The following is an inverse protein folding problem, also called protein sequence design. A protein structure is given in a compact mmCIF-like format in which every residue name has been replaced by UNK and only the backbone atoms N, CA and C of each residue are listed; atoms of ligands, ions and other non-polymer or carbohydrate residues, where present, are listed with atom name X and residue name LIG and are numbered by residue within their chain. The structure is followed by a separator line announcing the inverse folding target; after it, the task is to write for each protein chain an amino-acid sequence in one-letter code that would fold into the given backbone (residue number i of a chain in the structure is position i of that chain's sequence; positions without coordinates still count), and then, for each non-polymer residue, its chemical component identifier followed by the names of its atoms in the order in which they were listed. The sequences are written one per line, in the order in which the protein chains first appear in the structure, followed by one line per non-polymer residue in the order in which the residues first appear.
data_IF_576632231856
#
_entry.id   IF_576632231856
#
_cell.length_a   1.000
_cell.length_b   1.000
_cell.length_c   1.000
_cell.angle_alpha   90.00
_cell.angle_beta   90.00
_cell.angle_gamma   90.00
#
_symmetry.space_group_name_H-M   'P 1'
#
loop_
_entity.id
_entity.type
_entity.pdbx_description
1 polymer ?
#
# COMPACT_ATOMS: atom_id res chain seq x y z
N UNK A 1 -12.27 -10.31 -0.92
CA UNK A 1 -12.66 -8.80 -1.57
C UNK A 1 -11.24 -8.54 -2.44
N UNK A 2 -11.54 -8.19 -4.11
CA UNK A 2 -10.06 -7.98 -4.84
C UNK A 2 -9.65 -6.41 -4.19
N UNK A 3 -8.45 -6.33 -4.34
CA UNK A 3 -7.57 -5.97 -3.73
C UNK A 3 -7.95 -4.35 -4.13
N UNK A 4 -8.33 -4.10 -5.45
CA UNK A 4 -8.94 -2.57 -5.45
C UNK A 4 -9.84 -1.96 -4.90
N UNK A 5 -11.05 -3.13 -4.45
CA UNK A 5 -11.81 -2.63 -3.07
C UNK A 5 -10.99 -1.84 -2.02
N UNK A 6 -10.15 -2.51 -1.39
CA UNK A 6 -9.41 -2.24 -0.53
C UNK A 6 -8.89 -1.03 -0.25
N UNK A 7 -8.44 -0.09 -1.49
CA UNK A 7 -8.30 1.25 -1.89
C UNK A 7 -9.47 2.07 -2.43
N UNK A 8 -10.23 1.54 -3.14
CA UNK A 8 -11.31 2.25 -3.54
C UNK A 8 -12.51 2.55 -3.08
N UNK A 9 -12.98 1.84 -2.04
CA UNK A 9 -14.45 1.24 -1.70
C UNK A 9 -14.65 1.89 -0.52
N UNK A 10 -13.80 2.89 0.21
CA UNK A 10 -13.39 3.62 1.78
C UNK A 10 -13.15 4.99 1.80
N UNK A 11 -12.09 5.22 0.24
CA UNK A 11 -11.15 6.48 0.37
C UNK A 11 -12.52 7.59 -0.21
N UNK A 12 -13.80 7.50 -1.50
CA UNK A 12 -14.30 8.36 -1.69
C UNK A 12 -13.49 8.61 -3.44
N UNK A 13 -12.28 7.81 -3.72
CA UNK A 13 -11.46 7.85 -4.89
C UNK A 13 -11.91 6.70 -5.73
N UNK A 14 -12.05 6.58 -6.82
CA UNK A 14 -11.89 5.85 -7.90
C UNK A 14 -10.64 5.09 -8.31
N UNK A 15 -10.49 4.00 -9.22
CA UNK A 15 -8.87 3.77 -9.62
C UNK A 15 -8.70 4.96 -11.05
N UNK A 16 -9.42 5.15 -11.92
CA UNK A 16 -9.61 6.60 -12.79
C UNK A 16 -9.19 7.46 -12.56
N UNK A 17 -10.08 8.15 -11.30
CA UNK A 17 -9.51 8.91 -10.73
C UNK A 17 -7.80 9.51 -10.19
N UNK A 18 -7.70 8.24 -9.47
CA UNK A 18 -6.69 7.75 -8.99
C UNK A 18 -5.60 8.06 -9.53
N UNK A 19 -5.39 7.38 -11.00
CA UNK A 19 -4.74 7.40 -11.87
C UNK A 19 -4.62 8.93 -12.52
N UNK A 20 -5.34 9.61 -13.08
CA UNK A 20 -5.55 11.13 -13.67
C UNK A 20 -4.95 11.76 -12.42
N UNK A 21 -5.14 11.93 -10.98
CA UNK A 21 -4.30 12.51 -10.29
C UNK A 21 -2.95 11.94 -10.26
N UNK A 22 -2.70 11.03 -10.24
CA UNK A 22 -1.02 10.89 -10.57
C UNK A 22 -0.63 10.99 -11.67
N UNK A 23 -0.99 11.58 -12.96
CA UNK A 23 -0.38 11.87 -14.03
C UNK A 23 -0.95 13.39 -14.01
N UNK A 24 -1.10 13.98 -13.00
CA UNK A 24 -1.15 15.45 -13.08
C UNK A 24 0.06 15.62 -12.27
N UNK A 25 -0.12 14.91 -11.09
CA UNK A 25 0.78 15.04 -10.33
C UNK A 25 2.50 14.82 -10.79
N UNK A 26 2.37 14.16 -11.53
CA UNK A 26 3.58 13.78 -12.01
C UNK A 26 4.49 14.44 -13.78
N UNK A 27 3.49 15.64 -13.81
CA UNK A 27 3.81 16.18 -15.17
C UNK A 27 4.91 17.27 -14.65
N UNK A 28 6.14 16.92 -15.83
CA UNK A 28 6.93 17.51 -15.79
C UNK A 28 8.40 16.85 -15.17
N UNK A 29 8.08 15.51 -14.57
CA UNK A 29 8.85 14.60 -14.39
C UNK A 29 9.93 13.31 -15.31
N UNK A 30 10.21 13.00 -15.10
CA UNK A 30 10.90 11.78 -16.10
C UNK A 30 10.75 10.27 -15.68
N UNK A 31 10.19 10.30 -14.45
CA UNK A 31 9.22 8.91 -13.96
C UNK A 31 9.00 9.43 -12.40
N UNK A 32 8.20 8.43 -12.28
CA UNK A 32 7.00 8.60 -10.43
C UNK A 32 5.99 7.20 -10.37
N UNK A 33 5.37 7.10 -9.49
CA UNK A 33 4.62 6.60 -9.44
C UNK A 33 3.53 6.97 -7.57
N UNK A 34 2.46 6.49 -7.99
CA UNK A 34 1.66 6.20 -6.78
C UNK A 34 1.49 5.06 -6.54
N UNK A 35 2.14 4.53 -5.08
CA UNK A 35 1.87 3.13 -4.65
C UNK A 35 0.72 3.57 -3.42
N UNK A 36 0.26 2.44 -3.19
CA UNK A 36 -0.60 2.66 -2.37
C UNK A 36 -0.40 1.18 -1.74
N UNK A 37 -0.57 1.11 -0.29
CA UNK A 37 -0.97 0.03 0.81
C UNK A 37 -1.34 -0.17 1.87
N UNK A 38 -1.89 -1.95 2.08
CA UNK A 38 -2.83 -2.05 3.43
C UNK A 38 -2.76 -3.14 4.03
N UNK A 39 -1.79 -3.27 4.91
CA UNK A 39 -1.28 -4.41 5.54
C UNK A 39 -2.66 -4.50 6.79
N UNK A 40 -2.45 -5.85 6.69
CA UNK A 40 -2.65 -6.63 7.86
C UNK A 40 -2.08 -7.42 8.34
N UNK A 41 -1.75 -7.55 10.03
CA UNK A 41 -0.80 -8.06 10.46
C UNK A 41 -1.68 -8.66 11.75
N UNK A 42 -0.96 -10.46 12.08
CA UNK A 42 -1.60 -10.75 13.35
C UNK A 42 -0.17 -11.43 13.88
N UNK A 43 -0.15 -11.21 15.11
CA UNK A 43 0.64 -12.21 16.01
C UNK A 43 0.14 -12.48 17.68
N UNK A 44 0.67 -13.72 17.60
CA UNK A 44 0.17 -15.01 19.08
C UNK A 44 1.37 -14.72 19.45
N UNK A 45 1.26 -14.62 20.81
CA UNK A 45 2.84 -14.77 21.72
C UNK A 45 2.82 -15.99 22.62
N UNK A 46 3.03 -16.76 22.83
CA UNK A 46 3.17 -17.96 23.91
C UNK A 46 4.08 -17.97 24.92
N UNK A 47 3.62 -18.43 26.11
CA UNK A 47 4.62 -18.56 27.33
C UNK A 47 4.21 -19.48 28.31
N UNK A 48 4.98 -20.63 28.38
CA UNK A 48 4.76 -21.45 29.55
C UNK A 48 3.28 -22.64 29.33
N UNK A 49 3.20 -22.96 27.96
CA UNK A 49 1.92 -23.45 27.38
C UNK A 49 0.33 -22.13 27.63
N UNK A 50 0.70 -20.94 27.39
CA UNK A 50 -0.91 -19.75 27.50
C UNK A 50 -0.07 -18.85 26.88
N UNK A 51 -1.60 -18.38 26.19
CA UNK A 51 -1.35 -17.30 25.28
C UNK A 51 -0.90 -16.25 25.92
N UNK A 52 0.11 -15.56 26.23
CA UNK A 52 0.51 -14.01 27.02
C UNK A 52 -0.17 -13.20 25.58
N UNK A 53 0.07 -12.77 24.60
CA UNK A 53 -0.57 -12.17 23.45
C UNK A 53 -0.84 -12.13 22.36
N UNK A 54 -2.02 -11.48 22.11
CA UNK A 54 -2.51 -11.20 20.69
C UNK A 54 -2.82 -10.13 20.05
N UNK A 55 -2.17 -9.88 19.29
CA UNK A 55 -2.13 -8.21 18.64
C UNK A 55 -2.56 -8.33 17.07
N UNK A 56 -3.57 -7.38 16.57
CA UNK A 56 -4.03 -7.46 15.33
C UNK A 56 -3.92 -5.95 14.88
N UNK A 57 -3.46 -5.39 14.18
CA UNK A 57 -2.86 -4.71 13.53
C UNK A 57 -3.13 -4.26 12.04
N UNK A 58 -3.91 -3.13 11.50
CA UNK A 58 -4.25 -2.53 10.18
C UNK A 58 -3.69 -1.54 9.70
N UNK A 59 -2.93 -1.44 9.03
CA UNK A 59 -2.40 -0.01 8.27
C UNK A 59 -2.46 0.40 7.02
N UNK A 60 -3.10 1.45 6.83
CA UNK A 60 -3.25 1.73 5.02
C UNK A 60 -2.50 3.63 4.89
N UNK A 61 -1.89 3.56 3.61
CA UNK A 61 -1.32 4.56 2.78
C UNK A 61 -0.70 4.27 2.09
N UNK A 62 -0.46 5.68 1.31
CA UNK A 62 0.40 6.00 0.00
C UNK A 62 1.41 6.37 -0.12
N UNK A 63 2.18 6.48 -0.87
CA UNK A 63 3.78 7.08 -1.17
C UNK A 63 3.69 7.33 -2.49
N UNK A 64 3.86 9.11 -2.68
CA UNK A 64 4.09 9.23 -4.06
C UNK A 64 5.47 9.59 -4.52
N UNK A 65 5.97 9.01 -5.30
CA UNK A 65 7.29 9.66 -5.85
C UNK A 65 7.27 10.49 -6.89
N UNK A 66 8.35 11.14 -7.16
CA UNK A 66 8.63 11.81 -8.68
C UNK A 66 10.40 11.72 -8.60
N UNK A 67 10.63 11.55 -9.88
CA UNK A 67 12.14 11.80 -10.14
C UNK A 67 12.38 12.52 -11.80
N UNK A 68 13.35 13.47 -11.57
CA UNK A 68 14.48 13.74 -12.25
C UNK A 68 15.33 13.92 -12.40
N UNK A 69 16.17 13.84 -13.43
CA UNK A 69 17.47 13.21 -13.23
C UNK A 69 17.56 12.45 -12.34
N UNK A 70 18.50 12.82 -11.39
CA UNK A 70 19.29 12.40 -10.52
C UNK A 70 18.44 12.36 -9.08
N UNK A 71 17.44 13.46 -9.28
CA UNK A 71 16.46 13.76 -8.14
C UNK A 71 15.34 13.12 -8.06
N UNK A 72 15.44 12.64 -7.08
CA UNK A 72 14.20 11.95 -6.44
C UNK A 72 13.24 12.55 -5.39
N UNK A 73 11.68 12.69 -5.07
CA UNK A 73 11.53 13.14 -4.42
C UNK A 73 10.20 12.06 -3.50
N UNK A 74 9.78 12.03 -2.45
CA UNK A 74 9.30 11.69 -1.93
C UNK A 74 8.00 11.86 -0.65
N UNK A 75 7.06 11.65 -0.97
CA UNK A 75 5.58 12.35 -0.14
C UNK A 75 4.79 10.92 0.06
N UNK A 76 4.20 11.34 1.49
CA UNK A 76 3.15 9.73 1.83
C UNK A 76 1.93 10.12 2.89
N UNK A 77 1.32 9.43 3.42
CA UNK A 77 0.45 10.16 4.15
C UNK A 77 -0.74 8.76 4.08
N UNK A 78 -1.17 8.55 5.20
CA UNK A 78 -2.25 7.61 5.86
C UNK A 78 -3.13 8.28 5.34
N UNK A 79 -3.52 8.75 5.06
CA UNK A 79 -4.96 9.44 4.88
C UNK A 79 -5.07 9.05 3.22
N UNK A 80 -6.14 8.44 2.26
CA UNK A 80 -6.34 8.33 1.23
C UNK A 80 -7.04 9.26 0.40
N UNK A 81 -7.47 10.13 0.82
CA UNK A 81 -8.00 11.10 -0.19
C UNK A 81 -7.72 11.54 -0.88
N UNK A 82 -8.39 12.26 -2.31
CA UNK A 82 -8.22 12.89 -3.32
C UNK A 82 -6.99 14.51 -2.61
N UNK A 83 -7.22 14.97 -1.32
CA UNK A 83 -6.88 16.48 -0.75
C UNK A 83 -5.56 15.98 -0.28
N UNK A 84 -4.97 14.40 0.33
CA UNK A 84 -3.94 14.15 0.72
C UNK A 84 -3.05 13.72 -0.41
N UNK A 85 -2.98 13.15 -1.83
CA UNK A 85 -2.84 12.98 -2.98
C UNK A 85 -2.03 14.57 -3.54
N UNK A 86 -3.05 15.11 -3.35
CA UNK A 86 -3.25 16.28 -4.13
C UNK A 86 -1.98 17.67 -3.17
N UNK A 87 -1.95 17.53 -1.58
CA UNK A 87 -0.56 17.79 -0.87
C UNK A 87 0.83 17.08 -0.94
N UNK A 88 0.49 15.77 -1.49
CA UNK A 88 2.10 15.02 -1.72
C UNK A 88 2.36 15.54 -2.89
N UNK A 89 1.52 15.84 -3.55
CA UNK A 89 2.02 15.91 -4.97
C UNK A 89 2.56 17.97 -4.92
N UNK A 90 1.83 18.58 -4.10
CA UNK A 90 2.62 20.31 -3.86
C UNK A 90 3.65 19.97 -3.36
N UNK A 91 4.04 18.58 -2.29
CA UNK A 91 5.33 18.81 -1.78
C UNK A 91 6.48 18.19 -2.71
N UNK A 92 5.78 17.51 -3.96
CA UNK A 92 7.26 17.21 -4.87
C UNK A 92 7.46 18.42 -5.77
N UNK A 93 6.71 19.52 -5.67
CA UNK A 93 7.01 20.62 -6.80
C UNK A 93 8.66 20.84 -6.66
N UNK A 94 8.91 21.36 -5.88
CA UNK A 94 10.84 21.42 -6.17
C UNK A 94 11.46 20.25 -6.66
N UNK A 95 11.17 19.43 -6.81
CA UNK A 95 11.50 18.28 -7.49
C UNK A 95 10.90 18.22 -9.31
N UNK A 96 10.33 18.64 -9.26
CA UNK A 96 9.67 18.71 -10.60
C UNK A 96 10.20 19.88 -11.40
N UNK A 97 10.11 21.24 -10.71
CA UNK A 97 10.15 22.32 -11.36
C UNK A 97 11.12 22.23 -11.91
N UNK A 98 11.09 23.23 -13.04
CA UNK A 98 12.75 23.45 -14.07
C UNK A 98 12.84 22.58 -14.62
N UNK A 99 12.13 21.03 -14.90
CA UNK A 99 12.45 20.04 -16.16
C UNK A 99 11.16 20.05 -16.95
N UNK A 100 11.33 19.41 -18.02
CA UNK A 100 10.62 19.27 -19.13
C UNK A 100 10.64 17.77 -19.46
N UNK A 101 10.79 16.73 -18.41
CA UNK A 101 10.43 15.16 -18.62
C UNK A 101 9.02 14.77 -19.15
N UNK A 102 9.21 13.63 -19.38
CA UNK A 102 7.89 13.00 -19.57
C UNK A 102 7.66 12.09 -18.96
N UNK A 103 6.76 11.52 -18.48
CA UNK A 103 6.27 10.37 -17.98
C UNK A 103 6.77 9.23 -18.74
N UNK A 104 7.60 8.31 -18.33
CA UNK A 104 7.47 7.20 -19.54
C UNK A 104 6.27 6.30 -19.10
N UNK A 105 5.85 5.63 -19.97
CA UNK A 105 4.90 4.29 -20.17
C UNK A 105 4.89 3.22 -18.85
N UNK A 106 3.92 3.00 -18.85
CA UNK A 106 4.43 1.59 -18.03
C UNK A 106 4.31 1.18 -18.17
N UNK A 107 5.68 0.25 -18.10
CA UNK A 107 6.04 -1.03 -17.98
C UNK A 107 4.89 -2.03 -18.14
N UNK A 108 5.28 -2.87 -19.38
CA UNK A 108 3.89 -3.70 -19.64
C UNK A 108 3.89 -4.82 -18.60
N UNK A 109 2.83 -5.34 -18.28
CA UNK A 109 2.12 -5.67 -17.18
C UNK A 109 2.90 -7.29 -17.29
N UNK A 110 3.91 -7.33 -16.09
CA UNK A 110 4.81 -8.54 -15.99
C UNK A 110 4.05 -9.13 -14.39
N UNK A 111 3.00 -8.80 -14.35
CA UNK A 111 2.41 -9.78 -13.55
C UNK A 111 2.11 -11.22 -13.82
N UNK A 112 2.94 -12.28 -12.86
CA UNK A 112 2.83 -13.60 -13.93
C UNK A 112 1.55 -14.38 -12.72
N UNK A 113 0.78 -13.48 -11.99
CA UNK A 113 -0.43 -13.91 -10.92
C UNK A 113 0.15 -14.77 -9.99
N UNK A 114 1.71 -14.46 -9.21
CA UNK A 114 2.10 -15.22 -8.07
C UNK A 114 1.19 -15.56 -6.90
N UNK A 115 0.08 -14.51 -6.86
CA UNK A 115 -0.60 -14.37 -5.96
C UNK A 115 -2.47 -14.58 -6.30
N UNK A 116 -2.82 -15.16 -5.26
CA UNK A 116 -4.51 -15.10 -5.42
C UNK A 116 -5.00 -14.23 -4.52
N UNK A 117 -6.13 -13.70 -4.64
CA UNK A 117 -6.76 -12.70 -3.95
C UNK A 117 -7.67 -13.03 -2.77
N UNK A 118 -7.04 -14.19 -2.03
CA UNK A 118 -7.49 -14.91 -0.72
C UNK A 118 -6.62 -14.02 0.17
N UNK A 119 -7.80 -13.44 0.98
CA UNK A 119 -6.53 -12.96 2.18
C UNK A 119 -6.10 -14.20 3.06
N UNK A 120 -4.93 -15.00 3.36
CA UNK A 120 -4.25 -15.50 3.92
C UNK A 120 -4.75 -15.88 5.23
N UNK A 121 -5.26 -14.67 6.30
CA UNK A 121 -5.58 -14.48 7.85
C UNK A 121 -6.79 -14.97 8.15
N UNK A 122 -7.45 -15.05 6.97
CA UNK A 122 -9.13 -15.33 6.96
C UNK A 122 -9.64 -16.79 7.23
N UNK A 123 -8.44 -17.50 6.77
CA UNK A 123 -8.34 -19.21 6.49
C UNK A 123 -9.37 -19.74 7.73
N UNK A 124 -8.12 -19.38 8.93
CA UNK A 124 -8.50 -19.88 9.81
C UNK A 124 -8.86 -18.76 11.34
N UNK A 125 -9.74 -19.74 11.91
CA UNK A 125 -10.18 -18.45 12.49
C UNK A 125 -9.26 -18.45 14.04
N UNK A 126 -9.55 -17.17 14.81
CA UNK A 126 -8.51 -17.23 16.19
C UNK A 126 -8.38 -18.50 17.22
N UNK A 127 -9.52 -18.81 17.42
CA UNK A 127 -9.61 -20.16 18.08
C UNK A 127 -8.74 -21.29 17.33
N UNK A 128 -8.71 -21.29 16.77
CA UNK A 128 -8.22 -22.53 15.57
C UNK A 128 -6.77 -22.14 15.74
N UNK A 129 -6.22 -20.97 15.34
CA UNK A 129 -4.28 -20.64 15.30
C UNK A 129 -4.26 -21.32 16.64
N UNK A 130 -4.88 -20.71 17.84
CA UNK A 130 -4.29 -20.79 19.19
C UNK A 130 -4.26 -22.20 19.46
N UNK A 131 -5.37 -22.87 18.94
CA UNK A 131 -5.32 -24.20 19.15
C UNK A 131 -3.43 -24.76 18.31
N UNK A 132 -3.81 -24.79 17.21
CA UNK A 132 -2.25 -25.23 16.29
C UNK A 132 -0.74 -24.97 17.17
N UNK A 133 -1.27 -23.41 17.89
CA UNK A 133 0.10 -23.34 18.55
C UNK A 133 0.06 -24.47 19.79
N UNK A 134 -0.64 -24.41 20.54
CA UNK A 134 -1.01 -25.30 22.05
C UNK A 134 -0.62 -26.74 21.01
N UNK A 135 -0.98 -27.09 20.47
CA UNK A 135 -0.75 -28.45 19.83
C UNK A 135 0.98 -28.73 19.54
N UNK A 136 1.23 -27.53 18.79
CA UNK A 136 2.75 -27.53 18.62
C UNK A 136 3.73 -27.83 19.86
N UNK A 137 3.44 -27.13 20.89
CA UNK A 137 3.74 -26.63 22.22
C UNK A 137 3.65 -28.10 23.01
N UNK A 138 2.95 -28.80 22.66
CA UNK A 138 2.48 -30.60 23.71
C UNK A 138 3.75 -31.10 22.93
N UNK A 139 4.15 -30.98 21.97
CA UNK A 139 5.09 -32.26 21.10
C UNK A 139 6.59 -32.10 22.15
#
# INVERSE_FOLDING_TARGET
MKPEDLFFDTSGLDKDHAQRLTEEALTGSDDGELFMEHTLSESFSFDNNRLRAANFDTSRGFGLRAVNDETAGYAHSTDMSETAIKRAASALTPVISGHSGTVSDAPAKTDTSLYTDTNPLEGEGFADKVKILEDILSL
#
